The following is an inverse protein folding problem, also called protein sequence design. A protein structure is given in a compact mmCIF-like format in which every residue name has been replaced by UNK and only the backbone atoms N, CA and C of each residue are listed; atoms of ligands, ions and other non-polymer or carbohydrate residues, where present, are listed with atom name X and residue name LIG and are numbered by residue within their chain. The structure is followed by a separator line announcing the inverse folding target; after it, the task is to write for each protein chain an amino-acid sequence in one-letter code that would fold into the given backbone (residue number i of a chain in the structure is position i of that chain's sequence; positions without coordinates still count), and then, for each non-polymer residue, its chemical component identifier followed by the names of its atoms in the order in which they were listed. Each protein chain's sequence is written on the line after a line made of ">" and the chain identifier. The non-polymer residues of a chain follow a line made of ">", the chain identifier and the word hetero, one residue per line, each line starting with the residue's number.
data_IF_894340823470
#
_entry.id   IF_894340823470
#
_cell.length_a   1.000
_cell.length_b   1.000
_cell.length_c   1.000
_cell.angle_alpha   90.00
_cell.angle_beta   90.00
_cell.angle_gamma   90.00
#
_symmetry.space_group_name_H-M   'P 1'
#
loop_
_entity.id
_entity.type
_entity.pdbx_description
1 polymer ?
#
# COMPACT_ATOMS: atom_id res chain seq x y z
N UNK A 1 8.83 5.16 3.92
CA UNK A 1 8.20 4.01 3.48
C UNK A 1 7.75 2.58 3.92
N UNK A 2 6.56 2.30 3.48
CA UNK A 2 5.92 1.37 4.39
C UNK A 2 5.92 0.37 3.46
N UNK A 3 5.94 -0.61 3.77
CA UNK A 3 5.83 -2.26 3.35
C UNK A 3 4.31 -2.65 3.17
N UNK A 4 4.05 -2.52 2.01
CA UNK A 4 2.66 -3.07 1.49
C UNK A 4 2.83 -4.33 0.35
N UNK A 5 2.86 -5.70 1.29
CA UNK A 5 3.32 -6.77 0.70
C UNK A 5 2.51 -7.61 0.01
N UNK A 6 1.37 -7.80 0.26
CA UNK A 6 -0.02 -8.29 -0.61
C UNK A 6 -1.36 -8.06 -0.11
N UNK A 7 -2.11 -8.55 -1.02
CA UNK A 7 -3.53 -8.49 -0.55
C UNK A 7 -4.02 -10.16 0.39
N UNK A 8 -4.92 -9.83 0.85
CA UNK A 8 -4.67 -11.02 1.78
C UNK A 8 -5.83 -12.09 1.29
N UNK A 9 -6.97 -11.51 0.16
CA UNK A 9 -7.50 -12.42 -0.63
C UNK A 9 -6.86 -13.11 -1.74
N UNK A 10 -6.02 -12.10 -2.21
CA UNK A 10 -4.91 -12.85 -3.23
C UNK A 10 -3.79 -13.71 -2.73
N UNK A 11 -3.35 -13.74 -1.66
CA UNK A 11 -2.76 -14.52 -0.62
C UNK A 11 -3.46 -16.09 -0.82
N UNK A 12 -4.53 -16.00 -0.46
CA UNK A 12 -5.29 -16.97 -0.12
C UNK A 12 -5.41 -17.79 -1.62
N UNK A 13 -5.54 -16.96 -2.28
CA UNK A 13 -5.62 -17.85 -3.92
C UNK A 13 -4.55 -18.01 -4.46
N UNK A 14 -3.59 -17.82 -4.05
CA UNK A 14 -2.13 -17.89 -4.41
C UNK A 14 -2.23 -19.06 -5.27
N UNK A 15 -1.74 -20.32 -4.57
CA UNK A 15 -1.47 -21.25 -4.66
C UNK A 15 -0.61 -21.55 -4.13
N UNK A 16 0.29 -21.22 -3.30
CA UNK A 16 1.23 -21.25 -2.24
C UNK A 16 0.95 -22.36 -1.54
N UNK A 17 1.79 -23.47 -1.15
CA UNK A 17 1.23 -24.59 -0.07
C UNK A 17 1.15 -23.52 1.38
N UNK A 18 0.07 -24.13 1.86
CA UNK A 18 -0.27 -23.24 3.16
C UNK A 18 0.87 -22.90 3.93
N UNK A 19 2.43 -23.97 3.94
CA UNK A 19 2.76 -23.40 5.24
C UNK A 19 3.91 -22.11 4.41
N UNK A 20 4.02 -21.82 3.14
CA UNK A 20 4.43 -20.49 3.15
C UNK A 20 3.46 -19.43 2.90
N UNK A 21 1.91 -19.75 2.78
CA UNK A 21 1.18 -18.50 2.95
C UNK A 21 0.70 -18.06 4.33
N UNK A 22 1.04 -19.24 5.61
CA UNK A 22 0.99 -18.94 6.64
C UNK A 22 2.73 -18.14 7.28
N UNK A 23 3.28 -18.23 6.46
CA UNK A 23 4.94 -17.82 7.02
C UNK A 23 4.87 -15.94 6.52
N UNK A 24 4.12 -16.02 5.26
CA UNK A 24 3.88 -14.35 4.69
C UNK A 24 3.12 -13.87 5.32
N UNK A 25 1.79 -14.24 5.95
CA UNK A 25 1.23 -14.02 6.71
C UNK A 25 1.57 -13.88 8.24
N UNK A 26 2.04 -14.63 8.54
CA UNK A 26 2.03 -15.02 10.11
C UNK A 26 3.37 -14.00 10.54
N UNK A 27 3.51 -13.86 11.90
CA UNK A 27 4.45 -12.98 13.08
C UNK A 27 6.08 -13.24 12.68
N UNK A 28 6.80 -11.54 11.91
CA UNK A 28 7.61 -12.28 11.14
C UNK A 28 7.85 -12.46 10.11
N UNK A 29 6.39 -12.25 9.51
CA UNK A 29 6.69 -11.98 7.72
C UNK A 29 6.73 -10.77 7.37
N UNK A 30 5.71 -10.30 6.48
CA UNK A 30 5.30 -9.45 5.58
C UNK A 30 4.04 -8.60 5.85
N UNK A 31 3.50 -7.28 5.91
CA UNK A 31 2.82 -6.67 6.40
C UNK A 31 1.45 -6.83 5.00
N UNK A 32 0.08 -7.14 4.92
CA UNK A 32 -0.54 -7.04 4.42
C UNK A 32 -1.16 -5.84 3.87
N UNK A 33 -1.63 -5.89 3.07
CA UNK A 33 -2.29 -3.99 2.73
C UNK A 33 -2.89 -3.33 3.89
N UNK A 34 -3.67 -4.59 4.18
CA UNK A 34 -4.75 -3.81 5.45
C UNK A 34 -4.12 -3.47 6.81
N UNK A 35 -3.27 -4.27 7.26
CA UNK A 35 -1.82 -4.25 8.49
C UNK A 35 -1.26 -2.83 7.95
N UNK A 36 -0.56 -2.27 6.32
CA UNK A 36 -0.02 -1.25 6.26
C UNK A 36 -0.87 -0.05 6.15
N UNK A 37 -2.25 -0.53 6.20
CA UNK A 37 -3.20 0.72 5.43
C UNK A 37 -3.52 1.43 7.46
N UNK A 38 -3.41 -0.01 8.32
CA UNK A 38 -3.64 0.67 9.65
C UNK A 38 -2.90 1.01 10.17
N UNK A 39 -1.50 0.78 9.89
CA UNK A 39 0.07 1.56 10.57
C UNK A 39 -0.14 3.11 9.74
N UNK A 40 -0.29 3.36 8.71
CA UNK A 40 -0.61 4.46 7.77
C UNK A 40 -1.16 5.00 8.47
N UNK A 41 -2.86 4.90 8.96
CA UNK A 41 -3.16 5.73 9.61
C UNK A 41 -2.58 6.35 10.83
N UNK A 42 -2.50 5.41 11.66
CA UNK A 42 -1.66 6.00 12.92
C UNK A 42 -1.06 6.77 12.93
N UNK A 43 0.01 6.75 12.05
CA UNK A 43 1.57 7.84 12.11
C UNK A 43 1.01 8.95 11.18
N UNK A 44 -0.66 9.31 10.62
CA UNK A 44 -0.92 9.92 9.82
C UNK A 44 -0.79 11.37 10.37
N UNK A 45 -0.49 12.66 9.55
CA UNK A 45 -0.28 13.76 10.33
C UNK A 45 -0.95 14.50 9.15
N UNK A 46 -0.76 16.07 9.66
CA UNK A 46 -1.01 16.86 8.44
C UNK A 46 0.50 17.17 8.19
N UNK A 47 1.83 17.52 8.83
CA UNK A 47 2.86 17.57 8.22
C UNK A 47 3.81 16.55 7.68
N UNK A 48 2.58 15.17 7.23
CA UNK A 48 3.76 13.87 6.43
C UNK A 48 3.82 14.36 5.60
N UNK A 49 4.79 14.41 4.34
CA UNK A 49 4.91 14.56 3.30
C UNK A 49 4.32 13.73 2.26
N UNK A 50 4.71 12.59 2.56
CA UNK A 50 4.35 11.77 1.96
C UNK A 50 4.02 10.04 2.43
N UNK A 51 3.28 9.09 2.05
CA UNK A 51 3.38 7.96 2.35
C UNK A 51 3.86 6.96 1.06
N UNK A 52 5.05 6.54 1.04
CA UNK A 52 5.17 5.64 -0.22
C UNK A 52 5.01 3.75 0.24
N UNK A 53 4.49 3.50 -0.63
CA UNK A 53 4.31 2.07 -0.33
C UNK A 53 5.15 1.16 -0.98
N UNK A 54 6.02 0.01 -0.53
CA UNK A 54 7.02 -0.64 -1.05
C UNK A 54 7.12 -2.10 -0.56
N UNK A 55 7.97 -2.87 -1.59
CA UNK A 55 7.72 -4.14 -1.56
C UNK A 55 6.46 -5.13 -1.96
N UNK A 56 5.86 -4.67 -2.60
CA UNK A 56 4.17 -5.19 -3.38
C UNK A 56 4.91 -6.66 -3.98
N UNK A 57 4.11 -7.80 -3.21
CA UNK A 57 4.75 -8.82 -4.26
C UNK A 57 3.95 -8.83 -5.37
N UNK A 58 4.70 -9.24 -6.10
CA UNK A 58 4.32 -9.61 -7.85
C UNK A 58 2.96 -10.80 -8.25
N UNK A 59 2.87 -11.69 -7.03
CA UNK A 59 2.01 -12.45 -7.21
C UNK A 59 1.09 -12.27 -6.41
N UNK A 60 1.14 -11.61 -5.18
CA UNK A 60 -0.05 -11.13 -4.43
C UNK A 60 -0.36 -10.05 -4.17
N UNK A 61 -0.30 -9.22 -4.97
CA UNK A 61 -0.61 -7.84 -4.72
C UNK A 61 -0.22 -6.91 -5.97
N UNK A 62 -1.57 -6.27 -5.93
CA UNK A 62 -1.03 -5.07 -7.41
C UNK A 62 -1.25 -3.78 -7.00
N UNK A 63 -0.56 -2.54 -8.02
CA UNK A 63 -0.86 -1.45 -6.92
C UNK A 63 -1.55 -0.61 -6.49
N UNK A 64 -2.65 -0.95 -7.69
CA UNK A 64 -4.23 -0.37 -7.30
C UNK A 64 -4.89 -1.15 -6.31
N UNK A 65 -4.66 -2.42 -5.76
CA UNK A 65 -5.29 -2.66 -4.37
C UNK A 65 -4.62 -2.27 -3.66
N UNK A 66 -3.32 -1.62 -3.36
CA UNK A 66 -2.41 -1.46 -2.35
C UNK A 66 -2.92 0.25 -2.18
N UNK A 67 -2.91 0.40 -2.98
CA UNK A 67 -3.15 2.21 -3.21
C UNK A 67 -4.84 2.07 -2.65
N UNK A 68 -5.55 1.64 -2.97
CA UNK A 68 -6.74 1.80 -2.39
C UNK A 68 -7.35 1.58 -1.09
N UNK A 69 -6.63 0.59 -1.12
CA UNK A 69 -6.70 0.22 1.00
C UNK A 69 -5.87 1.22 1.69
N UNK A 70 -4.44 1.21 1.22
CA UNK A 70 -4.29 2.48 2.28
C UNK A 70 -4.75 4.04 2.01
N UNK A 71 -5.48 4.17 0.84
CA UNK A 71 -5.97 5.80 0.53
C UNK A 71 -7.54 6.01 1.29
N UNK A 72 -7.81 4.38 1.67
CA UNK A 72 -9.35 4.36 1.90
C UNK A 72 -9.27 4.61 3.53
N UNK A 73 -8.23 3.93 4.12
CA UNK A 73 -7.68 4.36 5.54
C UNK A 73 -6.90 5.90 5.88
N UNK A 74 -6.39 6.37 5.02
CA UNK A 74 -5.94 8.01 5.20
C UNK A 74 -7.25 8.56 5.25
N UNK A 75 -8.35 8.55 4.46
CA UNK A 75 -9.51 9.70 4.06
C UNK A 75 -10.20 9.48 5.65
N UNK A 76 -10.45 11.05 6.00
CA UNK A 76 -10.51 11.15 7.12
C UNK A 76 -9.78 11.26 8.06
N UNK A 77 -8.29 10.98 7.92
CA UNK A 77 -7.19 12.08 9.02
C UNK A 77 -6.73 12.89 8.63
N UNK A 78 -5.67 13.54 8.89
CA UNK A 78 -5.02 15.16 8.97
C UNK A 78 -4.27 14.88 8.05
N UNK A 79 -4.24 13.79 7.36
CA UNK A 79 -3.15 13.53 6.05
C UNK A 79 -3.21 13.77 4.81
N UNK A 80 -2.20 15.37 4.38
CA UNK A 80 -2.05 15.93 3.06
C UNK A 80 -1.13 15.71 2.18
N UNK A 81 -0.22 14.96 2.22
CA UNK A 81 0.77 14.43 1.98
C UNK A 81 0.30 13.91 0.51
N UNK A 82 1.52 13.05 -0.21
CA UNK A 82 1.26 12.48 -1.46
C UNK A 82 0.94 10.73 -0.91
N UNK A 83 0.53 10.00 -1.52
CA UNK A 83 0.13 8.61 -1.32
C UNK A 83 1.19 7.90 -2.83
N UNK A 84 2.04 7.24 -2.56
CA UNK A 84 3.07 6.50 -3.98
C UNK A 84 3.39 5.42 -3.52
N UNK A 85 3.77 4.68 -4.80
CA UNK A 85 3.53 3.22 -4.96
C UNK A 85 5.50 3.62 -5.66
N UNK A 86 6.01 2.57 -4.80
CA UNK A 86 7.86 2.61 -5.19
C UNK A 86 7.57 1.14 -5.97
N UNK A 87 8.23 1.12 -7.45
CA UNK A 87 8.04 -0.24 -8.35
C UNK A 87 9.66 -0.76 -7.76
N UNK A 88 9.44 -1.97 -8.23
CA UNK A 88 10.89 -2.72 -7.87
C UNK A 88 11.65 -2.65 -8.91
N UNK A 89 11.22 -2.53 -10.29
CA UNK A 89 11.91 -2.17 -11.06
C UNK A 89 12.21 -0.81 -12.03
N UNK A 90 11.58 0.20 -11.19
CA UNK A 90 11.79 1.08 -11.75
C UNK A 90 12.62 2.15 -10.76
N UNK A 91 13.24 2.73 -10.58
CA UNK A 91 13.50 4.43 -9.15
C UNK A 91 12.24 4.69 -9.34
N UNK A 92 11.99 5.65 -8.19
CA UNK A 92 10.96 5.94 -7.46
C UNK A 92 11.49 7.61 -8.33
N UNK A 93 9.76 7.78 -9.05
CA UNK A 93 9.69 9.20 -9.28
C UNK A 93 9.62 10.64 -8.31
N UNK A 94 10.25 11.22 -8.91
CA UNK A 94 10.51 12.97 -8.32
C UNK A 94 9.12 12.90 -7.71
N UNK A 95 9.03 13.34 -6.36
CA UNK A 95 7.93 13.84 -6.00
C UNK A 95 7.65 15.37 -6.02
N UNK A 96 6.72 15.39 -7.23
CA UNK A 96 5.76 16.51 -7.81
C UNK A 96 4.62 16.51 -6.84
N UNK A 97 3.81 17.55 -6.36
CA UNK A 97 2.83 17.66 -5.78
C UNK A 97 1.74 17.54 -6.71
N UNK A 98 1.35 16.67 -6.33
CA UNK A 98 -0.36 16.03 -6.99
C UNK A 98 -0.56 15.34 -7.98
N UNK A 99 0.33 16.02 -8.91
CA UNK A 99 0.04 15.34 -10.20
C UNK A 99 0.61 13.54 -10.15
N UNK A 100 1.68 13.39 -9.65
CA UNK A 100 2.01 11.90 -9.73
C UNK A 100 1.29 11.27 -8.84
N UNK A 101 0.26 11.52 -7.48
CA UNK A 101 -0.75 11.24 -6.94
C UNK A 101 -1.78 10.81 -8.01
N UNK A 102 -1.92 11.52 -8.62
CA UNK A 102 -3.39 11.67 -10.02
C UNK A 102 -3.02 10.57 -11.13
N UNK A 103 -1.64 10.91 -11.22
CA UNK A 103 -1.60 9.54 -12.20
C UNK A 103 -1.06 8.45 -11.78
N UNK A 104 -0.67 7.80 -10.85
CA UNK A 104 -0.44 6.55 -9.87
C UNK A 104 -1.73 5.97 -9.22
N UNK A 105 -2.78 7.08 -8.65
CA UNK A 105 -3.62 6.24 -7.94
C UNK A 105 -4.89 6.22 -8.84
N UNK A 106 -5.07 5.47 -8.63
CA UNK A 106 -6.69 5.32 -8.83
C UNK A 106 -7.85 6.13 -8.36
N UNK A 107 -9.06 6.40 -9.12
CA UNK A 107 -9.51 6.96 -8.12
C UNK A 107 -10.57 6.20 -6.69
N UNK A 108 -10.37 6.82 -5.93
CA UNK A 108 -9.77 6.51 -4.42
C UNK A 108 -11.56 5.88 -3.83
N UNK A 109 -11.45 4.71 -3.47
CA UNK A 109 -13.07 4.03 -3.01
C UNK A 109 -13.21 4.69 -2.42
N UNK A 110 -14.94 5.34 -2.51
CA UNK A 110 -15.71 5.88 -2.20
C UNK A 110 -15.58 7.45 -2.39
N UNK A 111 -14.54 7.87 -3.24
CA UNK A 111 -13.93 9.19 -3.32
C UNK A 111 -14.46 9.90 -4.73
N UNK A 112 -15.95 9.35 -4.83
CA UNK A 112 -16.79 10.16 -5.68
C UNK A 112 -17.79 10.30 -5.27
#
# INVERSE_FOLDING_TARGET
>A
MLETNHDEVMLRASGYPPSVRARIAGHGGHLSNSQAAQLAAEVAHAGLAAVVLAHLSDRCNTPELALGTVARSLKGTAFRGKLLVARQDAPLPSLEVGAELEQLALPLPGGR
#
